data_IF_786638943814
#
_entry.id   IF_786638943814
#
_cell.length_a   1.000
_cell.length_b   1.000
_cell.length_c   1.000
_cell.angle_alpha   90.00
_cell.angle_beta   90.00
_cell.angle_gamma   90.00
#
_symmetry.space_group_name_H-M   'P 1'
#
loop_
_entity.id
_entity.type
_entity.pdbx_description
1 polymer ?
#
# COMPACT_ATOMS: atom_id res chain seq x y z
N UNK A 1 18.48 2.27 -9.87
CA UNK A 1 18.79 2.29 -8.25
C UNK A 1 19.40 0.98 -8.31
N UNK A 2 20.58 1.01 -7.72
CA UNK A 2 21.60 0.33 -7.48
C UNK A 2 20.98 -0.78 -5.96
N UNK A 3 20.79 -1.83 -5.81
CA UNK A 3 19.92 -2.70 -4.54
C UNK A 3 21.39 -2.26 -3.34
N UNK A 4 20.23 -2.15 -2.30
CA UNK A 4 20.93 -1.44 -1.07
C UNK A 4 21.58 -2.97 -0.93
N UNK A 5 22.62 -2.93 0.28
CA UNK A 5 23.60 -4.25 0.65
C UNK A 5 22.20 -4.61 1.87
N UNK A 6 22.43 -6.15 1.62
CA UNK A 6 21.67 -6.79 2.92
C UNK A 6 21.33 -6.39 4.39
N UNK A 7 22.30 -5.72 4.61
CA UNK A 7 22.36 -4.67 6.08
C UNK A 7 21.41 -3.65 5.64
N UNK A 8 21.46 -2.75 4.89
CA UNK A 8 20.68 -1.80 5.03
C UNK A 8 19.25 -2.36 4.71
N UNK A 9 19.12 -3.48 3.71
CA UNK A 9 17.76 -4.01 3.87
C UNK A 9 17.20 -4.21 5.06
N UNK A 10 18.33 -5.18 5.94
CA UNK A 10 17.59 -5.41 7.16
C UNK A 10 17.11 -4.08 8.00
N UNK A 11 17.76 -2.96 7.64
CA UNK A 11 17.10 -1.95 8.83
C UNK A 11 15.65 -0.62 8.41
N UNK A 12 15.12 -2.05 7.36
CA UNK A 12 13.98 -1.56 6.82
C UNK A 12 12.66 -2.18 7.70
N UNK A 13 11.96 -1.17 8.39
CA UNK A 13 10.32 -2.08 8.89
C UNK A 13 9.24 -2.04 7.92
N UNK A 14 9.17 -1.52 6.71
CA UNK A 14 8.18 -1.90 5.68
C UNK A 14 9.06 -1.90 4.49
N UNK A 15 8.77 -3.03 3.90
CA UNK A 15 8.60 -2.65 2.17
C UNK A 15 8.07 -2.86 1.09
N UNK A 16 7.91 -1.67 -0.09
CA UNK A 16 7.04 -1.81 -0.99
C UNK A 16 7.75 -2.38 -2.39
N UNK A 17 7.03 -3.34 -2.84
CA UNK A 17 7.48 -4.85 -3.97
C UNK A 17 6.97 -3.92 -5.00
N UNK A 18 7.08 -4.00 -5.82
CA UNK A 18 6.42 -3.70 -7.09
C UNK A 18 6.76 -4.93 -8.30
N UNK A 19 6.01 -5.24 -9.53
CA UNK A 19 5.67 -6.20 -10.50
C UNK A 19 4.97 -5.39 -11.64
N UNK A 20 5.56 -5.24 -12.82
CA UNK A 20 5.46 -4.64 -14.09
C UNK A 20 4.56 -3.33 -13.32
N UNK A 21 5.04 -2.40 -12.44
CA UNK A 21 4.66 -0.92 -12.14
C UNK A 21 3.43 -1.32 -11.02
N UNK A 22 2.73 -2.03 -10.83
CA UNK A 22 2.16 -1.89 -9.98
C UNK A 22 2.51 -2.90 -8.75
N UNK A 23 1.44 -2.90 -7.55
CA UNK A 23 2.08 -3.30 -5.88
C UNK A 23 1.87 -4.70 -6.03
N UNK A 24 3.11 -5.03 -5.56
CA UNK A 24 2.78 -6.68 -5.37
C UNK A 24 3.17 -7.30 -3.87
N UNK A 25 3.56 -6.23 -2.89
CA UNK A 25 3.60 -6.38 -1.66
C UNK A 25 3.40 -4.78 -0.80
N UNK A 26 3.27 -4.59 -0.13
CA UNK A 26 3.63 -3.16 0.81
C UNK A 26 2.77 -3.65 2.61
N UNK A 27 4.17 -3.88 3.24
CA UNK A 27 3.90 -3.95 4.94
C UNK A 27 5.18 -4.84 5.08
N UNK A 28 5.27 -5.17 6.51
CA UNK A 28 6.25 -5.46 6.98
C UNK A 28 7.45 -6.20 6.39
N UNK A 29 8.57 -5.84 6.50
CA UNK A 29 10.24 -6.73 5.54
C UNK A 29 9.75 -7.90 6.60
N UNK A 30 9.45 -8.24 7.43
CA UNK A 30 9.14 -10.03 8.33
C UNK A 30 8.72 -10.70 7.88
N UNK A 31 7.29 -10.28 7.17
CA UNK A 31 5.83 -11.01 6.48
C UNK A 31 6.25 -10.94 4.92
N UNK A 32 7.13 -10.53 4.42
CA UNK A 32 7.48 -10.64 2.87
C UNK A 32 7.92 -11.90 2.24
N UNK A 33 8.59 -12.48 2.90
CA UNK A 33 8.83 -13.69 2.59
C UNK A 33 7.90 -15.07 3.09
N UNK A 34 7.35 -14.91 3.94
CA UNK A 34 6.18 -16.04 4.08
C UNK A 34 4.99 -15.28 3.28
N UNK A 35 4.12 -13.91 2.94
CA UNK A 35 3.62 -13.51 1.55
C UNK A 35 3.75 -14.27 0.82
N UNK A 36 4.77 -14.19 0.21
CA UNK A 36 5.56 -14.65 -1.14
C UNK A 36 5.41 -16.35 -1.50
N UNK A 37 5.80 -17.17 -0.04
CA UNK A 37 5.82 -18.55 -0.02
C UNK A 37 4.12 -18.85 0.27
N UNK A 38 3.49 -18.06 0.62
CA UNK A 38 2.22 -18.80 0.44
C UNK A 38 1.68 -18.29 -0.82
N UNK A 39 2.08 -17.92 -1.75
CA UNK A 39 1.17 -17.46 -2.87
C UNK A 39 2.43 -18.95 -3.72
N UNK A 40 2.61 -19.71 -3.58
CA UNK A 40 3.04 -20.94 -4.00
C UNK A 40 4.51 -20.52 -4.93
N UNK A 41 5.45 -19.74 -4.63
CA UNK A 41 6.60 -18.97 -4.82
C UNK A 41 7.81 -20.34 -4.52
N UNK A 42 8.80 -20.20 -4.89
CA UNK A 42 9.93 -21.03 -3.87
C UNK A 42 10.35 -20.18 -3.13
N UNK A 43 10.85 -21.51 -2.05
CA UNK A 43 10.87 -20.88 -0.87
C UNK A 43 12.76 -19.96 -0.61
N UNK A 44 13.26 -19.06 -0.06
CA UNK A 44 14.30 -18.67 -0.19
C UNK A 44 15.67 -19.63 0.52
N UNK A 45 16.31 -19.86 -0.33
CA UNK A 45 17.68 -20.66 0.18
C UNK A 45 18.08 -20.18 1.22
N UNK A 46 19.01 -20.61 1.69
CA UNK A 46 19.48 -21.18 3.07
C UNK A 46 20.68 -19.57 3.24
N UNK A 47 21.07 -18.73 3.58
CA UNK A 47 21.96 -17.82 3.35
C UNK A 47 21.66 -16.76 2.00
N UNK A 48 20.51 -16.85 2.01
CA UNK A 48 20.06 -15.99 0.68
C UNK A 48 19.83 -14.51 1.50
N UNK A 49 19.67 -13.49 0.14
CA UNK A 49 19.32 -12.18 0.42
C UNK A 49 17.72 -12.37 0.13
N UNK A 50 16.63 -11.72 1.48
CA UNK A 50 15.58 -11.49 1.03
C UNK A 50 15.43 -10.71 -0.24
N UNK A 51 16.31 -9.42 -0.15
CA UNK A 51 15.88 -8.06 -1.26
C UNK A 51 16.00 -9.04 -2.54
N UNK A 52 17.15 -9.70 -2.88
CA UNK A 52 17.76 -10.66 -3.98
C UNK A 52 16.04 -11.44 -4.31
N UNK A 53 15.59 -11.96 -3.45
CA UNK A 53 14.91 -12.77 -3.73
C UNK A 53 13.44 -12.30 -4.14
N UNK A 54 12.83 -11.34 -3.33
CA UNK A 54 12.06 -10.24 -3.82
C UNK A 54 11.80 -10.03 -5.25
N UNK A 55 13.22 -9.88 -5.62
CA UNK A 55 13.48 -8.87 -6.92
C UNK A 55 12.98 -10.25 -7.72
N UNK A 56 14.12 -10.97 -7.63
CA UNK A 56 14.06 -12.61 -9.06
C UNK A 56 12.14 -12.99 -8.62
N UNK A 57 11.47 -13.15 -7.88
CA UNK A 57 10.32 -13.60 -7.85
C UNK A 57 9.52 -12.20 -8.74
N UNK A 58 9.52 -11.33 -8.19
CA UNK A 58 8.91 -10.09 -9.12
C UNK A 58 8.95 -10.00 -10.42
N UNK A 59 10.07 -10.11 -10.64
CA UNK A 59 10.86 -9.49 -12.10
C UNK A 59 9.82 -11.00 -13.27
N UNK A 60 9.79 -10.44 -14.56
CA UNK A 60 8.95 -10.98 -15.70
C UNK A 60 10.07 -11.58 -16.60
N UNK A 61 11.52 -11.63 -16.60
CA UNK A 61 12.54 -11.87 -16.97
C UNK A 61 12.56 -13.33 -16.00
N UNK A 62 12.49 -13.49 -15.02
CA UNK A 62 12.79 -14.95 -14.13
C UNK A 62 11.49 -15.65 -13.41
N UNK A 63 10.48 -14.70 -13.94
CA UNK A 63 9.42 -15.72 -13.27
C UNK A 63 7.87 -15.40 -14.32
N UNK A 64 7.54 -16.30 -14.58
CA UNK A 64 6.14 -16.72 -15.43
C UNK A 64 5.46 -15.17 -15.25
N UNK A 65 4.20 -15.16 -16.22
CA UNK A 65 3.92 -14.05 -16.56
C UNK A 65 2.92 -14.34 -15.41
N UNK A 66 1.92 -15.95 -15.45
CA UNK A 66 1.30 -16.36 -14.71
C UNK A 66 1.07 -16.30 -12.96
N UNK A 67 2.62 -16.61 -12.94
CA UNK A 67 3.01 -16.29 -11.62
C UNK A 67 2.65 -15.05 -11.05
N UNK A 68 3.27 -13.99 -11.98
CA UNK A 68 3.47 -12.53 -11.19
C UNK A 68 1.73 -11.95 -11.61
N UNK A 69 1.32 -12.30 -12.36
CA UNK A 69 -0.92 -11.84 -12.68
C UNK A 69 -1.03 -12.48 -10.78
N UNK A 70 -0.59 -13.31 -10.53
CA UNK A 70 -1.11 -14.23 -9.18
C UNK A 70 -0.85 -13.16 -7.98
N UNK A 71 0.88 -13.27 -7.85
CA UNK A 71 0.84 -11.95 -7.06
C UNK A 71 0.28 -10.04 -7.18
N UNK A 72 -0.19 -10.33 -8.37
CA UNK A 72 -0.45 -8.70 -8.50
C UNK A 72 -1.51 -8.97 -7.83
N UNK A 73 -2.45 -10.15 -8.31
CA UNK A 73 -4.23 -10.49 -7.44
C UNK A 73 -4.24 -10.29 -6.34
N UNK A 74 -3.26 -11.23 -6.37
CA UNK A 74 -3.34 -11.59 -4.34
C UNK A 74 -2.80 -10.51 -3.75
N UNK A 75 -2.35 -9.46 -4.29
CA UNK A 75 -2.19 -8.15 -3.20
C UNK A 75 -3.43 -7.14 -3.50
N UNK A 76 -3.81 -6.90 -1.93
CA UNK A 76 -4.57 -5.65 -1.74
C UNK A 76 -4.57 -5.20 -0.74
N UNK A 77 -4.82 -3.75 -0.93
CA UNK A 77 -3.70 -2.61 -0.05
C UNK A 77 -4.36 -3.11 1.24
N UNK A 78 -3.89 -3.29 2.47
CA UNK A 78 -4.93 -3.24 3.59
C UNK A 78 -5.09 -1.98 4.15
N UNK A 79 -4.73 -1.08 4.13
CA UNK A 79 -5.05 0.24 4.08
C UNK A 79 -6.24 0.34 3.53
N UNK A 80 -6.71 -0.01 2.86
CA UNK A 80 -8.61 -0.03 2.25
C UNK A 80 -9.33 -0.54 3.20
N UNK A 81 -8.60 -1.62 3.89
CA UNK A 81 -9.65 -2.26 4.97
C UNK A 81 -9.94 -1.61 6.33
N UNK A 82 -8.52 -1.04 6.84
CA UNK A 82 -8.84 -0.31 7.68
C UNK A 82 -9.56 0.85 8.47
N UNK A 83 -9.79 1.68 6.86
CA UNK A 83 -10.86 2.78 6.69
C UNK A 83 -12.14 2.15 6.94
N UNK A 84 -12.72 1.13 7.16
CA UNK A 84 -14.20 1.02 6.68
C UNK A 84 -14.13 0.44 8.39
N UNK A 85 -13.51 0.54 9.21
CA UNK A 85 -13.63 0.47 10.64
C UNK A 85 -13.45 1.94 11.32
N UNK A 86 -12.88 3.07 10.49
CA UNK A 86 -13.26 4.25 11.41
C UNK A 86 -14.54 4.67 10.79
N UNK A 87 -15.21 4.60 11.89
CA UNK A 87 -16.74 4.74 12.02
C UNK A 87 -17.11 6.12 11.56
N UNK A 88 -17.74 6.70 10.37
CA UNK A 88 -18.13 7.91 10.09
C UNK A 88 -18.57 8.35 11.04
N UNK A 89 -18.20 9.99 11.36
CA UNK A 89 -19.41 10.53 12.15
C UNK A 89 -20.78 10.52 11.80
N UNK A 90 -21.29 9.52 12.52
CA UNK A 90 -23.46 10.16 11.83
C UNK A 90 -23.72 11.06 11.13
N UNK A 91 -24.52 11.02 10.20
CA UNK A 91 -25.19 11.72 9.71
C UNK A 91 -24.80 12.98 8.92
N UNK A 92 -24.32 13.31 8.04
CA UNK A 92 -24.03 14.55 7.36
C UNK A 92 -25.21 14.09 6.08
N UNK A 93 -26.74 15.28 6.86
CA UNK A 93 -27.92 15.26 5.87
C UNK A 93 -27.25 15.24 3.87
N UNK A 94 -27.61 15.18 2.83
CA UNK A 94 -27.26 15.71 1.65
C UNK A 94 -27.25 17.17 1.51
N UNK A 95 -26.08 17.50 2.33
CA UNK A 95 -25.85 19.28 1.93
C UNK A 95 -26.06 18.97 0.00
N UNK A 96 -27.26 19.62 -0.28
CA UNK A 96 -27.60 20.03 -1.91
C UNK A 96 -26.71 21.40 -2.08
N UNK A 97 -26.10 21.77 -2.81
CA UNK A 97 -25.50 23.32 -3.48
C UNK A 97 -25.69 24.65 -2.53
N UNK A 98 -27.19 24.46 -2.44
CA UNK A 98 -27.41 25.40 -1.69
C UNK A 98 -27.06 25.45 0.04
N UNK A 99 -26.80 24.12 0.60
CA UNK A 99 -26.24 24.55 1.95
C UNK A 99 -24.75 24.35 2.05
N UNK A 100 -24.06 24.62 0.74
CA UNK A 100 -22.73 24.72 0.65
C UNK A 100 -22.49 25.88 0.84
N UNK A 101 -23.20 26.63 0.19
CA UNK A 101 -23.29 28.21 0.02
C UNK A 101 -23.54 28.86 1.16
N UNK A 102 -24.50 28.59 1.97
CA UNK A 102 -24.80 28.77 3.41
C UNK A 102 -23.70 28.80 4.41
N UNK A 103 -23.19 27.98 4.21
CA UNK A 103 -22.05 27.48 5.04
C UNK A 103 -20.86 28.48 5.13
N UNK A 104 -20.48 28.89 3.74
CA UNK A 104 -19.94 29.57 3.46
C UNK A 104 -20.29 31.41 3.59
N UNK A 105 -21.13 31.60 3.27
CA UNK A 105 -21.43 32.64 3.93
C UNK A 105 -21.67 33.05 5.50
N UNK A 106 -22.10 31.55 6.35
CA UNK A 106 -21.92 32.19 7.90
C UNK A 106 -20.30 31.89 7.71
N UNK A 107 -19.63 31.66 7.27
CA UNK A 107 -17.98 32.21 7.53
C UNK A 107 -17.48 33.21 7.60
N UNK A 108 -18.06 33.57 6.14
CA UNK A 108 -17.79 35.57 5.93
C UNK A 108 -18.51 36.13 6.69
N UNK A 109 -19.39 35.95 7.09
CA UNK A 109 -20.23 36.93 7.98
C UNK A 109 -19.53 36.95 9.69
N UNK A 110 -19.00 36.08 9.69
CA UNK A 110 -18.07 35.78 11.07
C UNK A 110 -16.51 36.26 10.83
N UNK A 111 -16.07 36.79 9.43
CA UNK A 111 -14.90 37.20 9.35
C UNK A 111 -15.14 39.22 9.13
N UNK A 112 -16.35 39.41 8.76
CA UNK A 112 -16.54 40.80 9.08
C UNK A 112 -16.87 41.41 10.12
N UNK A 113 -17.22 40.71 11.16
CA UNK A 113 -17.77 40.99 12.48
C UNK A 113 -16.91 41.11 13.54
N UNK A 114 -15.27 40.86 12.91
CA UNK A 114 -14.18 40.44 13.74
C UNK A 114 -13.34 42.24 13.28
N UNK A 115 -13.69 42.92 13.22
CA UNK A 115 -12.96 44.52 12.94
C UNK A 115 -13.77 45.58 13.15
#
# INVERSE_FOLDING_TARGET
IHQPSHRIFGMFDDVLVLAAGKTAYYGPRASALDHMVGLGLPPLEPGGSLAEYLLDVTNPDFTEAQQIDAILSSWRPKALEDHSQSKLPETIEPQTVAAQSAILLARLARMTLRD
#
